data_IF_707216355543
#
_entry.id   IF_707216355543
#
_cell.length_a   1.000
_cell.length_b   1.000
_cell.length_c   1.000
_cell.angle_alpha   90.00
_cell.angle_beta   90.00
_cell.angle_gamma   90.00
#
_symmetry.space_group_name_H-M   'P 1'
#
loop_
_entity.id
_entity.type
_entity.pdbx_description
1 polymer ?
#
# COMPACT_ATOMS: atom_id res chain seq x y z
N UNK A 1 -8.50 2.83 -8.03
CA UNK A 1 -7.57 2.35 -7.19
C UNK A 1 -6.57 3.03 -7.18
N UNK A 2 -6.20 3.34 -5.69
CA UNK A 2 -4.86 4.07 -5.67
C UNK A 2 -3.83 3.69 -4.42
N UNK A 3 -2.76 4.22 -4.23
CA UNK A 3 -2.02 3.73 -2.81
C UNK A 3 -2.40 4.36 -1.77
N UNK A 4 -2.46 3.62 -0.38
CA UNK A 4 -2.75 4.26 1.17
C UNK A 4 -2.06 3.49 1.79
N UNK A 5 -1.43 4.91 3.09
CA UNK A 5 -0.99 4.20 4.03
C UNK A 5 -1.99 3.73 5.22
N UNK A 6 -2.00 3.04 5.64
CA UNK A 6 -2.86 2.38 6.83
C UNK A 6 -2.80 2.22 8.05
N UNK A 7 -2.84 2.00 9.38
CA UNK A 7 -2.71 1.26 9.97
C UNK A 7 -3.90 0.37 10.92
N UNK A 8 -3.79 -0.59 11.54
CA UNK A 8 -4.83 -1.04 12.71
C UNK A 8 -4.74 -0.88 13.77
N UNK A 9 -3.91 0.29 14.10
CA UNK A 9 -3.64 0.32 15.70
C UNK A 9 -2.30 0.10 16.41
N UNK A 10 -2.09 -1.09 15.50
CA UNK A 10 -0.66 -1.59 16.37
C UNK A 10 0.26 -1.15 15.26
N UNK A 11 -0.18 -1.65 14.20
CA UNK A 11 1.10 -1.47 13.19
C UNK A 11 0.88 -0.47 11.80
N UNK A 12 1.76 -0.17 11.64
CA UNK A 12 1.42 0.59 9.98
C UNK A 12 1.85 -0.29 8.55
N UNK A 13 1.16 -0.19 7.42
CA UNK A 13 1.13 -0.86 6.40
C UNK A 13 1.06 -0.24 5.49
N UNK A 14 0.84 -0.34 4.13
CA UNK A 14 0.16 -0.14 2.92
C UNK A 14 -0.65 -0.57 1.74
N UNK A 15 -1.16 -0.45 0.91
CA UNK A 15 -1.54 -1.43 0.08
C UNK A 15 -2.77 -0.41 -0.88
N UNK A 16 -3.09 -1.00 -1.92
CA UNK A 16 -3.89 -0.56 -2.96
C UNK A 16 -5.05 -0.75 -2.53
N UNK A 17 -6.08 0.35 -3.03
CA UNK A 17 -7.47 0.50 -2.19
C UNK A 17 -8.71 0.58 -3.35
N UNK A 18 -8.71 -0.14 -3.82
CA UNK A 18 -10.26 -0.41 -4.74
C UNK A 18 -11.71 -0.28 -4.03
N UNK A 19 -12.44 0.70 -4.32
CA UNK A 19 -13.77 0.75 -3.37
C UNK A 19 -13.74 0.27 -2.10
N UNK A 20 -14.02 -0.57 -1.49
CA UNK A 20 -13.86 -0.57 0.27
C UNK A 20 -13.36 -1.57 0.74
N UNK A 21 -12.63 -2.12 -0.48
CA UNK A 21 -11.47 -3.13 -0.37
C UNK A 21 -10.06 -2.70 -0.11
N UNK A 22 -9.02 -3.01 0.65
CA UNK A 22 -8.15 -2.75 0.36
C UNK A 22 -6.43 -3.90 0.08
N UNK A 23 -5.69 -4.11 -0.77
CA UNK A 23 -4.73 -5.19 -0.37
C UNK A 23 -3.40 -4.76 -0.23
N UNK A 24 -3.16 -5.05 1.00
CA UNK A 24 -1.88 -4.56 1.94
C UNK A 24 -1.19 -5.25 1.60
N UNK A 25 0.68 -4.95 2.04
CA UNK A 25 1.78 -5.18 1.49
C UNK A 25 1.66 -6.41 1.58
N UNK A 26 1.35 -7.38 2.34
CA UNK A 26 1.46 -9.08 2.59
C UNK A 26 0.60 -9.13 0.98
N UNK A 27 -0.14 -9.11 0.88
CA UNK A 27 -0.96 -9.72 -0.29
C UNK A 27 -0.31 -9.57 -1.55
N UNK A 28 0.44 -8.17 -1.50
CA UNK A 28 1.23 -7.80 -2.60
C UNK A 28 2.62 -8.59 -2.96
N UNK A 29 3.02 -8.95 -1.75
CA UNK A 29 4.25 -9.87 -1.58
C UNK A 29 3.81 -11.21 -1.96
N UNK A 30 2.67 -11.61 -1.69
CA UNK A 30 2.38 -12.96 -2.13
C UNK A 30 2.43 -12.59 -4.13
N UNK A 31 1.81 -11.63 -4.63
CA UNK A 31 1.62 -11.56 -6.06
C UNK A 31 2.68 -11.24 -6.45
N UNK A 32 3.85 -10.70 -6.42
CA UNK A 32 5.38 -10.94 -7.07
C UNK A 32 5.95 -12.14 -6.65
N UNK A 33 6.07 -12.28 -5.05
CA UNK A 33 6.81 -13.34 -4.91
C UNK A 33 8.31 -13.25 -4.56
N UNK A 34 8.06 -11.63 -4.38
CA UNK A 34 9.61 -11.05 -3.68
C UNK A 34 8.76 -9.80 -2.34
N UNK A 35 9.99 -9.84 -1.37
CA UNK A 35 9.51 -8.84 -0.47
C UNK A 35 9.89 -7.27 -0.89
N UNK A 36 8.64 -6.61 -0.90
CA UNK A 36 8.85 -5.37 -1.04
C UNK A 36 8.75 -4.17 -0.21
N UNK A 37 9.14 -3.09 -0.06
CA UNK A 37 9.68 -2.34 1.26
C UNK A 37 8.61 -2.06 2.49
N UNK A 38 9.25 -2.23 3.47
CA UNK A 38 8.43 -2.22 4.97
C UNK A 38 7.37 -0.73 4.84
N UNK A 39 8.28 0.58 4.04
CA UNK A 39 7.97 1.77 4.34
C UNK A 39 7.17 2.02 2.86
N UNK A 40 5.99 2.64 2.76
CA UNK A 40 5.36 3.28 1.20
C UNK A 40 6.22 4.23 0.44
N UNK A 41 7.20 4.95 1.52
CA UNK A 41 8.26 5.93 0.92
C UNK A 41 9.05 5.31 -0.15
N UNK A 42 9.63 4.37 0.64
CA UNK A 42 10.74 3.30 -0.29
C UNK A 42 10.20 2.53 -1.72
N UNK A 43 8.28 1.99 -1.67
CA UNK A 43 8.17 1.80 -2.26
C UNK A 43 7.42 2.38 -3.31
N UNK A 44 6.99 3.58 -2.99
CA UNK A 44 7.07 4.62 -4.10
C UNK A 44 8.27 4.98 -4.79
N UNK A 45 9.66 5.26 -4.03
CA UNK A 45 10.37 5.89 -5.22
C UNK A 45 11.46 4.87 -5.21
N UNK A 46 11.51 3.83 -4.89
CA UNK A 46 12.39 2.88 -5.67
C UNK A 46 11.65 1.67 -6.79
N UNK A 47 10.64 2.53 -7.19
CA UNK A 47 10.44 2.00 -8.33
C UNK A 47 9.21 0.57 -8.38
N UNK A 48 9.05 0.01 -7.30
CA UNK A 48 7.76 -0.62 -6.78
C UNK A 48 6.28 -0.55 -7.52
N UNK A 49 5.93 0.80 -7.39
CA UNK A 49 4.88 1.11 -7.67
C UNK A 49 4.24 1.57 -9.19
N UNK A 50 5.47 1.24 -10.20
CA UNK A 50 5.56 1.15 -11.25
C UNK A 50 5.45 -0.08 -12.14
N UNK A 51 6.47 -1.33 -11.31
CA UNK A 51 6.25 -2.56 -11.25
C UNK A 51 5.24 -3.30 -11.14
N UNK A 52 4.00 -2.96 -10.36
CA UNK A 52 2.84 -3.45 -9.61
C UNK A 52 1.72 -2.90 -10.25
N UNK A 53 1.88 -1.37 -10.57
CA UNK A 53 0.24 -0.93 -11.07
C UNK A 53 -0.12 -1.26 -11.94
N UNK A 54 0.30 -2.19 -12.61
CA UNK A 54 -0.69 -2.90 -14.06
C UNK A 54 -0.43 -4.04 -13.52
N UNK A 55 -0.35 -5.37 -12.18
CA UNK A 55 -1.02 -6.24 -12.17
C UNK A 55 -1.63 -6.15 -11.20
N UNK A 56 -1.98 -4.64 -10.28
CA UNK A 56 -2.87 -4.62 -9.63
C UNK A 56 -4.41 -5.36 -9.76
N UNK A 57 -4.97 -5.62 -11.10
CA UNK A 57 -6.35 -6.32 -11.36
C UNK A 57 -5.81 -7.93 -10.90
N UNK A 58 -5.01 -8.40 -10.63
CA UNK A 58 -4.66 -9.79 -9.70
C UNK A 58 -4.40 -9.40 -8.67
N UNK A 59 -5.07 -8.57 -7.52
CA UNK A 59 -5.01 -8.33 -6.20
C UNK A 59 -6.21 -9.34 -6.01
N UNK A 60 -6.44 -9.95 -4.97
CA UNK A 60 -7.83 -10.15 -4.59
C UNK A 60 -8.36 -9.08 -3.35
N UNK A 61 -7.77 -8.18 -3.03
CA UNK A 61 -8.38 -7.34 -2.20
C UNK A 61 -9.22 -7.73 -0.95
N UNK A 62 -8.51 -8.50 -0.05
CA UNK A 62 -9.13 -9.42 1.14
C UNK A 62 -9.52 -9.11 2.01
N UNK A 63 -8.89 -7.50 2.51
CA UNK A 63 -9.17 -7.25 3.95
C UNK A 63 -10.34 -5.71 3.33
N UNK A 64 -10.72 -5.99 4.32
CA UNK A 64 -12.05 -4.79 4.32
C UNK A 64 -11.43 -3.49 4.82
N UNK A 65 -11.73 -1.97 4.18
CA UNK A 65 -10.87 -0.91 4.51
C UNK A 65 -11.22 -0.40 6.02
N UNK A 66 -12.48 -1.06 6.19
CA UNK A 66 -13.25 -0.72 7.30
C UNK A 66 -11.94 -1.01 9.13
N UNK A 67 -10.99 -1.93 8.42
CA UNK A 67 -10.72 -2.73 9.43
C UNK A 67 -9.51 -1.76 10.00
N UNK A 68 -9.42 -0.79 8.90
CA UNK A 68 -7.86 0.04 8.82
C UNK A 68 -8.20 1.71 9.28
N UNK A 69 -7.64 2.23 9.61
CA UNK A 69 -7.59 4.03 10.10
C UNK A 69 -6.67 4.33 8.65
N UNK A 70 -7.03 4.99 7.50
CA UNK A 70 -6.39 5.85 6.75
C UNK A 70 -5.84 6.82 6.82
N UNK A 71 -4.27 6.49 6.61
CA UNK A 71 -2.73 7.90 7.06
C UNK A 71 -2.53 8.30 6.11
N UNK A 72 -2.26 9.52 6.12
CA UNK A 72 -1.20 10.41 5.39
C UNK A 72 -0.68 9.51 4.15
N UNK A 73 -0.98 10.00 3.09
CA UNK A 73 0.05 8.47 2.26
C UNK A 73 1.51 8.60 2.17
N UNK A 74 1.98 9.56 2.36
CA UNK A 74 3.35 9.83 2.24
C UNK A 74 3.89 10.86 3.36
N UNK A 75 4.25 10.50 4.13
CA UNK A 75 4.98 11.70 5.53
C UNK A 75 5.83 12.23 4.37
N UNK A 76 5.78 13.70 4.24
CA UNK A 76 7.00 14.30 3.60
C UNK A 76 7.39 15.80 4.15
N UNK A 77 8.32 15.50 4.15
CA UNK A 77 8.60 16.56 5.07
C UNK A 77 9.29 17.64 4.25
N UNK A 78 9.44 16.97 3.27
CA UNK A 78 9.49 18.13 2.25
C UNK A 78 8.49 19.05 1.48
N UNK A 79 6.79 19.13 2.25
CA UNK A 79 6.55 20.02 1.42
C UNK A 79 6.07 21.01 2.16
N UNK A 80 6.64 20.64 3.15
CA UNK A 80 6.73 22.22 3.81
C UNK A 80 8.13 22.83 3.01
N UNK A 81 8.50 22.94 2.19
CA UNK A 81 8.74 23.42 1.72
C UNK A 81 8.37 24.06 0.96
#
# INVERSE_FOLDING_TARGET
MRIVRVTDGTSETYGFLKDNKIAIKSEITELTGVPIPINIKDFLFDGWYNEIKNKTHELDYREDISKYKILAPIPNPNKII
#
